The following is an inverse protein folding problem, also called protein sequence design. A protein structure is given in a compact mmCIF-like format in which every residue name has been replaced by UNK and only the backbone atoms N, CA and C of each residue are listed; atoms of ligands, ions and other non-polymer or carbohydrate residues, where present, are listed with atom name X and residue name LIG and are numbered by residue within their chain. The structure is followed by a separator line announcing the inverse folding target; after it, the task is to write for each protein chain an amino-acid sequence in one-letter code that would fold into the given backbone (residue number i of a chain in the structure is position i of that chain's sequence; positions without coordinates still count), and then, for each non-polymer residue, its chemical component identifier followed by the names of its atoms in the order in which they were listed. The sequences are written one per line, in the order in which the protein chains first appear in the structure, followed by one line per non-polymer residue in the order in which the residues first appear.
data_IF_838446355259
#
_entry.id   IF_838446355259
#
_cell.length_a   1.000
_cell.length_b   1.000
_cell.length_c   1.000
_cell.angle_alpha   90.00
_cell.angle_beta   90.00
_cell.angle_gamma   90.00
#
_symmetry.space_group_name_H-M   'P 1'
#
loop_
_entity.id
_entity.type
_entity.pdbx_description
1 polymer ?
#
# COMPACT_ATOMS: atom_id res chain seq x y z
N UNK A 1 -25.39 11.84 -20.62
CA UNK A 1 -23.68 11.37 -19.97
C UNK A 1 -23.88 9.47 -19.89
N UNK A 2 -23.12 9.47 -20.13
CA UNK A 2 -22.16 7.63 -20.05
C UNK A 2 -21.58 7.83 -19.05
N UNK A 3 -21.81 6.49 -18.24
CA UNK A 3 -20.97 6.47 -17.20
C UNK A 3 -19.60 6.77 -16.81
N UNK A 4 -18.87 6.60 -18.18
CA UNK A 4 -17.47 6.88 -18.85
C UNK A 4 -17.54 8.48 -18.72
N UNK A 5 -18.21 9.40 -18.68
CA UNK A 5 -18.13 10.81 -18.36
C UNK A 5 -18.06 11.33 -17.37
N UNK A 6 -18.40 10.81 -16.55
CA UNK A 6 -18.43 11.10 -15.03
C UNK A 6 -16.76 11.29 -14.64
N UNK A 7 -17.13 12.13 -13.42
CA UNK A 7 -15.45 12.32 -13.27
C UNK A 7 -15.16 10.76 -12.29
N UNK A 8 -14.55 10.68 -11.85
CA UNK A 8 -13.72 9.39 -11.85
C UNK A 8 -14.76 8.27 -10.21
N UNK A 9 -14.45 9.63 -9.71
CA UNK A 9 -15.02 9.20 -7.78
C UNK A 9 -16.83 9.66 -7.94
N UNK A 10 -17.30 9.92 -9.04
CA UNK A 10 -18.75 9.71 -9.29
C UNK A 10 -19.68 8.36 -10.15
N UNK A 11 -18.47 7.87 -10.46
CA UNK A 11 -19.18 6.44 -11.26
C UNK A 11 -19.12 5.84 -10.29
N UNK A 12 -20.43 4.88 -10.73
CA UNK A 12 -21.24 3.87 -9.92
C UNK A 12 -20.18 3.18 -9.61
N UNK A 13 -19.78 1.97 -8.73
CA UNK A 13 -19.20 0.88 -8.57
C UNK A 13 -19.72 -0.53 -9.58
N UNK A 14 -18.78 -1.06 -10.06
CA UNK A 14 -19.56 -2.24 -10.98
C UNK A 14 -19.39 -2.95 -10.11
N UNK A 15 -20.70 -3.47 -9.42
CA UNK A 15 -20.39 -4.66 -8.63
C UNK A 15 -20.93 -6.14 -9.17
N UNK A 16 -21.67 -6.18 -10.07
CA UNK A 16 -21.93 -7.25 -11.60
C UNK A 16 -20.32 -7.84 -11.95
N UNK A 17 -20.18 -8.70 -11.29
CA UNK A 17 -18.94 -9.40 -11.60
C UNK A 17 -19.63 -10.87 -12.09
N UNK A 18 -20.62 -11.23 -12.44
CA UNK A 18 -21.67 -12.18 -12.83
C UNK A 18 -21.14 -12.72 -14.17
N UNK A 19 -20.46 -12.35 -14.88
CA UNK A 19 -19.81 -12.85 -16.24
C UNK A 19 -18.25 -13.80 -16.14
N UNK A 20 -17.63 -13.24 -14.78
CA UNK A 20 -16.37 -13.58 -14.63
C UNK A 20 -16.73 -14.95 -14.24
N UNK A 21 -15.10 -16.15 -14.25
CA UNK A 21 -15.27 -17.27 -13.67
C UNK A 21 -15.06 -16.61 -12.26
N UNK A 22 -15.23 -17.86 -11.10
CA UNK A 22 -14.90 -17.51 -10.09
C UNK A 22 -16.08 -17.94 -9.00
N UNK A 23 -16.05 -17.55 -7.48
CA UNK A 23 -16.99 -18.31 -6.66
C UNK A 23 -16.89 -16.86 -5.42
N UNK A 24 -18.04 -16.46 -4.85
CA UNK A 24 -17.56 -15.73 -3.68
C UNK A 24 -17.84 -16.28 -2.40
N UNK A 25 -17.76 -17.51 -1.84
CA UNK A 25 -17.72 -18.45 -1.24
C UNK A 25 -18.83 -18.12 0.04
N UNK A 26 -18.77 -17.60 1.47
CA UNK A 26 -19.80 -17.61 2.56
C UNK A 26 -20.51 -16.31 2.12
N UNK A 27 -21.78 -16.40 2.39
CA UNK A 27 -22.23 -15.00 2.67
C UNK A 27 -21.68 -14.16 4.09
N UNK A 28 -21.47 -12.55 3.42
CA UNK A 28 -21.09 -11.37 4.31
C UNK A 28 -19.22 -11.72 4.26
N UNK A 29 -18.61 -12.94 4.68
CA UNK A 29 -17.44 -13.28 5.32
C UNK A 29 -16.51 -14.03 3.65
N UNK A 30 -17.27 -14.08 2.44
CA UNK A 30 -16.27 -14.94 1.45
C UNK A 30 -15.48 -15.49 1.79
N UNK A 31 -14.09 -15.76 1.42
CA UNK A 31 -13.36 -16.49 1.19
C UNK A 31 -12.07 -15.59 2.69
N UNK A 32 -12.79 -15.00 3.29
CA UNK A 32 -11.32 -14.74 4.16
C UNK A 32 -11.24 -15.23 5.03
N UNK A 33 -11.89 -16.35 5.60
CA UNK A 33 -11.21 -17.45 6.54
C UNK A 33 -10.07 -18.22 5.71
N UNK A 34 -10.60 -18.88 4.42
CA UNK A 34 -9.52 -19.32 3.66
C UNK A 34 -8.11 -18.67 3.38
N UNK A 35 -8.28 -17.42 2.80
CA UNK A 35 -6.89 -16.77 2.85
C UNK A 35 -6.43 -16.55 3.91
N UNK A 36 -7.03 -16.19 5.35
CA UNK A 36 -5.95 -15.98 6.57
C UNK A 36 -5.56 -16.96 6.91
N UNK A 37 -5.82 -18.26 6.84
CA UNK A 37 -5.28 -19.68 7.10
C UNK A 37 -4.48 -20.14 5.82
N UNK A 38 -4.41 -20.17 4.64
CA UNK A 38 -3.59 -20.20 3.58
C UNK A 38 -3.53 -19.76 2.52
N UNK A 39 -3.36 -18.49 2.27
CA UNK A 39 -3.60 -17.39 1.10
C UNK A 39 -3.13 -18.30 -0.01
N UNK A 40 -1.87 -19.03 0.01
CA UNK A 40 -1.11 -19.71 -1.34
C UNK A 40 -2.03 -20.89 -1.75
N UNK A 41 -2.33 -21.42 -1.04
CA UNK A 41 -3.30 -22.65 -1.49
C UNK A 41 -4.63 -21.94 -1.72
N UNK A 42 -5.25 -20.84 -1.58
CA UNK A 42 -6.60 -20.15 -1.94
C UNK A 42 -6.39 -19.84 -3.51
N UNK A 43 -4.82 -19.13 -3.64
CA UNK A 43 -4.78 -18.76 -4.75
C UNK A 43 -4.32 -19.55 -5.89
N UNK A 44 -3.60 -20.65 -5.78
CA UNK A 44 -3.33 -21.83 -6.64
C UNK A 44 -4.89 -22.72 -7.00
N UNK A 45 -5.65 -22.69 -6.27
CA UNK A 45 -6.71 -23.67 -6.42
C UNK A 45 -7.73 -22.57 -7.06
N UNK A 46 -7.67 -21.15 -7.03
CA UNK A 46 -8.74 -20.58 -8.26
C UNK A 46 -7.64 -20.50 -9.14
N UNK A 47 -6.47 -20.25 -9.30
CA UNK A 47 -5.83 -20.42 -10.66
C UNK A 47 -6.16 -21.71 -11.48
N UNK A 48 -6.13 -22.91 -11.08
CA UNK A 48 -6.34 -23.48 -11.36
C UNK A 48 -7.70 -23.82 -12.02
N UNK A 49 -8.45 -24.07 -11.03
CA UNK A 49 -10.09 -24.15 -11.40
C UNK A 49 -10.25 -22.64 -12.13
N UNK A 50 -10.18 -21.59 -12.28
CA UNK A 50 -10.62 -20.45 -12.56
C UNK A 50 -10.23 -19.59 -13.57
N UNK A 51 -8.78 -20.23 -13.78
CA UNK A 51 -7.66 -19.25 -14.80
C UNK A 51 -7.41 -18.30 -13.94
N UNK A 52 -6.28 -17.29 -14.81
CA UNK A 52 -5.66 -16.43 -14.14
C UNK A 52 -6.05 -15.02 -14.10
N UNK A 53 -7.46 -14.98 -13.89
CA UNK A 53 -8.84 -13.60 -14.22
C UNK A 53 -9.84 -14.39 -13.00
N UNK A 54 -10.56 -14.12 -12.12
CA UNK A 54 -11.51 -14.79 -11.26
C UNK A 54 -12.12 -13.69 -10.26
N UNK A 55 -13.50 -14.30 -10.22
CA UNK A 55 -13.64 -13.28 -9.04
C UNK A 55 -13.89 -14.04 -7.57
N UNK A 56 -13.60 -13.23 -6.65
CA UNK A 56 -14.09 -13.78 -5.43
C UNK A 56 -14.60 -12.49 -4.82
N UNK A 57 -14.63 -13.25 -3.15
CA UNK A 57 -15.23 -12.09 -1.94
C UNK A 57 -14.50 -12.53 -1.07
N UNK A 58 -13.92 -11.13 -0.37
CA UNK A 58 -12.97 -10.81 0.50
C UNK A 58 -13.58 -9.83 2.09
N UNK A 59 -13.87 -10.33 2.80
CA UNK A 59 -14.31 -9.34 3.89
C UNK A 59 -15.73 -8.76 3.71
N UNK A 60 -16.76 -9.49 2.48
CA UNK A 60 -17.70 -9.15 2.04
C UNK A 60 -17.94 -8.30 0.65
N UNK A 61 -16.92 -8.02 0.13
CA UNK A 61 -16.40 -7.09 -1.12
C UNK A 61 -15.92 -7.87 -1.77
N UNK A 62 -16.97 -7.85 -3.01
CA UNK A 62 -16.61 -8.67 -4.32
C UNK A 62 -15.58 -8.18 -4.73
N UNK A 63 -14.17 -8.41 -5.36
CA UNK A 63 -12.90 -8.15 -5.74
C UNK A 63 -13.04 -9.14 -7.27
N UNK A 64 -11.84 -8.54 -7.82
CA UNK A 64 -11.55 -9.80 -8.96
C UNK A 64 -9.82 -9.89 -8.62
N UNK A 65 -9.34 -11.00 -8.68
CA UNK A 65 -8.37 -11.83 -8.07
C UNK A 65 -7.45 -12.06 -9.77
N UNK A 66 -6.35 -11.46 -9.97
CA UNK A 66 -5.37 -11.69 -10.64
C UNK A 66 -4.33 -11.96 -10.29
N UNK A 67 -4.18 -12.93 -10.97
CA UNK A 67 -3.04 -14.34 -10.77
C UNK A 67 -2.05 -14.55 -12.08
N UNK A 68 -2.17 -12.98 -12.54
CA UNK A 68 -0.57 -13.21 -13.58
C UNK A 68 0.30 -11.94 -13.67
N UNK A 69 1.08 -11.63 -13.79
CA UNK A 69 1.69 -10.65 -13.64
C UNK A 69 1.56 -9.62 -15.11
N UNK A 70 1.13 -10.34 -16.30
CA UNK A 70 0.45 -9.44 -17.35
C UNK A 70 -0.66 -8.49 -17.12
N UNK A 71 -1.48 -8.95 -16.15
CA UNK A 71 -2.75 -8.40 -15.66
C UNK A 71 -2.25 -7.89 -14.44
N UNK A 72 -1.66 -7.77 -13.66
CA UNK A 72 -1.69 -7.18 -12.64
C UNK A 72 -0.38 -5.69 -13.39
N UNK A 73 0.69 -6.01 -14.06
CA UNK A 73 1.03 -5.00 -14.70
C UNK A 73 0.40 -3.93 -15.00
N UNK A 74 -0.98 -4.49 -15.75
CA UNK A 74 -1.40 -3.52 -16.89
C UNK A 74 -2.48 -2.98 -15.56
N UNK A 75 -2.93 -2.99 -14.34
CA UNK A 75 -3.50 -2.21 -13.18
C UNK A 75 -2.47 -1.85 -12.53
N UNK A 76 -1.58 -2.12 -12.65
CA UNK A 76 -0.27 -1.24 -11.51
C UNK A 76 -0.02 0.04 -12.75
N UNK A 77 0.05 -0.10 -14.09
CA UNK A 77 0.69 0.89 -14.96
C UNK A 77 -0.67 1.43 -15.98
N UNK A 78 -1.77 1.50 -15.37
CA UNK A 78 -3.04 2.36 -15.56
C UNK A 78 -2.98 3.31 -16.55
N UNK A 79 -2.42 3.43 -17.47
CA UNK A 79 -2.10 4.53 -18.13
C UNK A 79 -3.60 5.17 -18.74
N UNK A 80 -4.41 4.35 -18.83
CA UNK A 80 -6.14 4.82 -19.39
C UNK A 80 -6.83 5.36 -17.37
N UNK A 81 -6.50 5.54 -16.80
CA UNK A 81 -6.99 5.87 -15.55
C UNK A 81 -8.08 5.39 -15.22
N UNK A 82 -8.06 3.69 -15.34
CA UNK A 82 -9.35 2.98 -15.50
C UNK A 82 -9.57 2.62 -13.70
N UNK A 83 -8.90 2.28 -12.90
CA UNK A 83 -8.38 2.08 -11.71
C UNK A 83 -8.30 2.89 -10.62
N UNK A 84 -8.53 2.82 -9.20
CA UNK A 84 -8.77 3.89 -8.30
C UNK A 84 -8.19 3.41 -7.16
N UNK A 85 -7.14 3.65 -6.59
CA UNK A 85 -6.59 2.95 -5.32
C UNK A 85 -7.32 3.81 -4.09
N UNK A 86 -7.82 4.99 -4.44
CA UNK A 86 -8.70 5.68 -3.51
C UNK A 86 -9.71 4.63 -2.95
N UNK A 87 -10.44 4.32 -4.06
CA UNK A 87 -11.88 3.62 -4.41
C UNK A 87 -11.47 2.49 -3.53
N UNK A 88 -10.62 1.38 -3.57
CA UNK A 88 -10.09 0.46 -3.53
C UNK A 88 -9.78 0.23 -1.80
N UNK A 89 -9.31 1.29 -1.77
CA UNK A 89 -8.91 1.17 0.14
C UNK A 89 -9.54 1.95 1.07
N UNK A 90 -10.93 2.63 0.13
CA UNK A 90 -11.82 3.71 1.28
C UNK A 90 -12.01 2.71 2.66
N UNK A 91 -12.57 1.34 2.13
CA UNK A 91 -13.53 0.52 2.89
C UNK A 91 -12.45 0.36 4.35
N UNK A 92 -11.51 0.17 4.17
CA UNK A 92 -10.21 -0.20 4.76
C UNK A 92 -9.13 0.62 5.98
N UNK A 93 -8.89 1.64 4.98
CA UNK A 93 -7.98 2.40 5.07
C UNK A 93 -8.29 4.41 5.52
N UNK A 94 -9.85 4.91 5.07
CA UNK A 94 -10.05 5.76 4.74
C UNK A 94 -9.91 6.82 6.26
N UNK A 95 -10.18 5.83 7.40
CA UNK A 95 -10.06 6.51 8.50
C UNK A 95 -8.45 6.48 8.89
N UNK A 96 -7.55 6.36 8.74
CA UNK A 96 -6.24 6.41 8.99
C UNK A 96 -5.14 7.30 8.02
N UNK A 97 -5.82 7.39 7.34
CA UNK A 97 -5.01 7.80 6.10
C UNK A 97 -5.34 9.30 5.13
N UNK A 98 -6.42 9.64 5.96
CA UNK A 98 -7.07 10.79 5.02
C UNK A 98 -6.08 12.19 4.55
N UNK A 99 -6.61 12.37 3.13
CA UNK A 99 -5.74 13.33 2.61
C UNK A 99 -3.92 12.71 2.36
N UNK A 100 -4.02 11.37 2.80
CA UNK A 100 -2.34 10.81 2.56
C UNK A 100 -2.38 10.39 1.10
N UNK A 101 -0.98 10.09 0.57
CA UNK A 101 -0.51 10.35 -0.89
C UNK A 101 -1.37 8.57 -0.99
N UNK A 102 -1.18 7.60 -0.69
CA UNK A 102 -2.38 6.43 -0.46
C UNK A 102 -4.00 6.64 -1.16
N UNK A 103 -4.27 7.59 -0.65
CA UNK A 103 -5.82 7.84 -1.06
C UNK A 103 -5.86 8.68 -1.49
N UNK A 104 -4.85 9.12 -3.04
CA UNK A 104 -5.05 10.04 -3.68
C UNK A 104 -4.84 9.38 -5.16
N UNK A 105 -5.48 9.69 -6.33
CA UNK A 105 -5.61 8.99 -7.67
C UNK A 105 -5.14 10.11 -8.58
N UNK A 106 -4.65 9.93 -9.52
CA UNK A 106 -4.36 10.16 -11.01
C UNK A 106 -3.38 11.61 -10.69
N UNK A 107 -3.85 12.91 -11.21
CA UNK A 107 -3.49 14.30 -11.14
C UNK A 107 -3.24 14.56 -9.97
N UNK A 108 -4.00 14.54 -8.93
CA UNK A 108 -3.93 14.90 -7.47
C UNK A 108 -2.81 13.94 -7.20
N UNK A 109 -2.66 12.75 -7.53
CA UNK A 109 -1.17 11.73 -6.60
C UNK A 109 -0.65 12.04 -7.30
N UNK A 110 -0.60 12.44 -8.39
CA UNK A 110 1.24 12.83 -9.61
C UNK A 110 1.59 14.25 -8.93
N UNK A 111 0.78 15.01 -8.81
CA UNK A 111 0.83 15.85 -8.13
C UNK A 111 2.02 16.21 -6.53
N UNK A 112 1.26 15.63 -5.68
CA UNK A 112 1.71 15.69 -4.35
C UNK A 112 2.94 14.39 -4.28
N UNK A 113 2.82 13.42 -5.23
CA UNK A 113 3.97 12.77 -5.29
C UNK A 113 5.46 13.47 -5.72
N UNK A 114 5.03 14.31 -7.09
CA UNK A 114 6.01 15.24 -7.87
C UNK A 114 6.51 15.87 -6.67
N UNK A 115 5.56 16.94 -5.23
CA UNK A 115 6.17 17.79 -3.90
C UNK A 115 7.00 16.26 -2.85
N UNK A 116 6.28 15.55 -2.83
CA UNK A 116 7.07 14.54 -2.20
C UNK A 116 8.48 13.95 -2.99
N UNK A 117 8.63 13.53 -3.92
CA UNK A 117 9.55 13.54 -4.82
C UNK A 117 11.00 14.27 -4.50
N UNK A 118 10.84 16.09 -4.31
CA UNK A 118 12.12 16.71 -3.59
C UNK A 118 12.70 16.26 -2.55
N UNK A 119 12.69 15.42 -1.69
CA UNK A 119 12.96 15.06 -0.16
C UNK A 119 13.61 13.77 -0.73
N UNK A 120 13.43 12.90 -1.65
CA UNK A 120 14.55 11.81 -2.00
C UNK A 120 15.16 12.08 -3.15
N UNK A 121 15.49 13.31 -3.49
CA UNK A 121 16.90 13.37 -4.17
C UNK A 121 18.15 13.21 -4.00
N UNK A 122 19.25 13.11 -4.70
CA UNK A 122 20.66 12.19 -3.99
C UNK A 122 21.36 13.41 -2.83
N UNK A 123 20.87 14.99 -2.76
CA UNK A 123 21.51 15.83 -1.93
C UNK A 123 20.86 15.31 -0.58
N UNK A 124 19.64 14.86 -0.54
CA UNK A 124 18.62 15.08 0.57
C UNK A 124 18.99 13.33 0.92
N UNK A 125 19.01 12.81 0.34
CA UNK A 125 19.72 10.99 0.24
C UNK A 125 20.58 10.65 1.57
N UNK A 126 22.10 12.22 1.27
CA UNK A 126 23.30 11.55 1.23
C UNK A 126 23.53 12.35 3.05
N UNK A 127 22.39 13.43 3.00
CA UNK A 127 22.01 13.70 4.04
C UNK A 127 21.26 13.13 5.13
N UNK A 128 20.52 12.45 4.81
CA UNK A 128 19.74 11.44 5.53
C UNK A 128 20.59 10.16 5.90
N UNK A 129 21.84 9.76 4.95
CA UNK A 129 22.14 7.93 5.25
C UNK A 129 23.82 9.01 6.12
N UNK A 130 23.83 10.06 6.53
CA UNK A 130 24.76 10.79 7.52
C UNK A 130 24.49 10.66 8.66
N UNK A 131 22.56 11.15 8.74
CA UNK A 131 22.42 11.24 9.66
C UNK A 131 21.54 9.81 10.88
N UNK A 132 21.18 9.35 9.78
CA UNK A 132 21.27 7.31 10.35
C UNK A 132 22.65 7.16 10.82
N UNK A 133 23.53 6.85 9.82
CA UNK A 133 24.29 6.29 10.56
C UNK A 133 25.15 6.74 12.09
N UNK A 134 25.15 8.14 12.39
CA UNK A 134 25.29 8.52 13.82
C UNK A 134 24.27 8.21 14.61
N UNK A 135 23.08 7.83 14.53
CA UNK A 135 22.08 7.05 15.55
C UNK A 135 22.35 5.40 15.34
N UNK A 136 22.91 4.82 13.99
CA UNK A 136 22.74 3.28 14.45
C UNK A 136 24.47 3.51 14.94
N UNK A 137 24.96 4.18 15.21
CA UNK A 137 26.49 4.11 15.91
C UNK A 137 26.29 4.18 17.20
N UNK A 138 25.60 5.09 17.55
CA UNK A 138 24.76 5.20 19.31
C UNK A 138 23.85 3.73 19.76
N UNK A 139 22.99 3.06 18.72
CA UNK A 139 22.65 2.35 19.03
C UNK A 139 23.14 0.84 19.41
N UNK A 140 24.35 1.01 18.45
CA UNK A 140 25.36 -0.44 18.40
C UNK A 140 26.14 -0.02 19.86
N UNK A 141 26.95 0.72 20.18
CA UNK A 141 27.01 1.41 21.30
C UNK A 141 26.49 1.03 22.58
N UNK A 142 25.43 1.15 22.76
CA UNK A 142 24.63 0.74 23.51
C UNK A 142 24.18 -0.78 23.54
N UNK A 143 24.26 -1.58 22.46
CA UNK A 143 23.98 -2.51 22.35
C UNK A 143 25.13 -3.26 22.68
N UNK A 144 26.04 -3.10 22.63
CA UNK A 144 27.57 -3.77 22.59
C UNK A 144 28.26 -3.70 24.46
N UNK A 145 27.55 -2.82 24.83
CA UNK A 145 27.44 -2.58 26.24
C UNK A 145 26.44 -3.35 27.28
N UNK A 146 25.64 -4.43 26.69
CA UNK A 146 24.73 -4.74 27.91
C UNK A 146 24.87 -6.74 27.26
N UNK A 147 25.18 -7.19 28.17
CA UNK A 147 25.34 -8.75 28.22
C UNK A 147 23.98 -9.57 27.23
N UNK A 148 23.11 -8.99 26.90
CA UNK A 148 22.36 -9.56 26.18
C UNK A 148 21.33 -8.64 25.39
N UNK A 149 20.64 -9.00 24.02
CA UNK A 149 19.73 -7.62 23.55
C UNK A 149 19.05 -8.92 22.82
N UNK A 150 17.39 -7.77 22.89
CA UNK A 150 16.18 -8.34 22.63
C UNK A 150 16.32 -7.74 21.10
N UNK A 151 16.92 -8.19 20.24
CA UNK A 151 16.96 -8.02 18.67
C UNK A 151 15.84 -7.04 18.07
N UNK A 152 14.55 -8.05 18.43
CA UNK A 152 13.43 -7.17 17.72
C UNK A 152 12.72 -5.77 18.07
N UNK A 153 12.77 -6.00 19.69
CA UNK A 153 12.21 -4.87 20.16
C UNK A 153 14.18 -3.27 19.91
N UNK A 154 15.35 -3.65 19.87
CA UNK A 154 15.67 -2.64 19.76
C UNK A 154 15.73 -2.42 18.50
N UNK A 155 15.86 -3.01 17.39
CA UNK A 155 15.78 -2.95 15.95
C UNK A 155 14.43 -2.13 15.73
N UNK A 156 13.59 -2.40 16.41
CA UNK A 156 12.19 -1.88 16.25
C UNK A 156 12.35 0.25 16.87
N UNK A 157 12.98 0.04 17.89
CA UNK A 157 12.80 1.81 18.69
C UNK A 157 14.33 2.42 17.57
N UNK A 158 15.28 1.56 16.76
CA UNK A 158 16.14 1.89 15.80
C UNK A 158 15.45 2.68 14.90
N UNK A 159 14.41 1.92 14.25
CA UNK A 159 13.88 2.57 13.31
C UNK A 159 12.71 3.53 13.70
N UNK A 160 11.99 3.69 14.57
CA UNK A 160 11.52 4.51 15.37
C UNK A 160 12.37 6.18 15.31
N UNK A 161 13.34 5.49 16.19
CA UNK A 161 14.41 7.04 15.91
C UNK A 161 15.05 7.70 14.75
N UNK A 162 15.08 7.07 14.16
CA UNK A 162 15.70 7.12 12.50
C UNK A 162 14.56 7.48 12.07
N UNK A 163 13.20 7.25 12.09
CA UNK A 163 11.75 7.97 11.27
C UNK A 163 11.63 9.19 11.97
N UNK A 164 11.79 9.09 12.83
CA UNK A 164 11.51 10.27 14.17
C UNK A 164 12.22 11.41 13.35
N UNK A 165 13.81 10.97 13.60
CA UNK A 165 14.77 12.29 13.25
C UNK A 165 14.88 13.04 11.51
N UNK A 166 14.91 11.28 10.73
CA UNK A 166 14.74 11.80 9.21
C UNK A 166 13.63 12.72 9.07
N UNK A 167 12.65 12.44 9.36
CA UNK A 167 11.34 12.86 8.83
C UNK A 167 11.11 14.37 9.59
N UNK A 168 10.96 13.89 10.61
CA UNK A 168 10.22 15.47 11.75
C UNK A 168 11.40 16.64 11.74
N UNK A 169 12.88 16.32 11.48
CA UNK A 169 14.11 17.23 11.16
C UNK A 169 13.43 18.07 9.91
N UNK A 170 13.16 17.23 9.07
CA UNK A 170 13.07 18.11 7.62
C UNK A 170 11.64 18.96 7.60
N UNK A 171 10.81 18.54 8.68
CA UNK A 171 9.07 19.30 8.59
C UNK A 171 9.89 20.85 9.37
N UNK A 172 10.64 20.63 10.56
CA UNK A 172 11.14 21.68 11.30
C UNK A 172 11.96 22.83 10.63
N UNK A 173 12.46 22.39 9.71
CA UNK A 173 13.39 23.42 8.61
C UNK A 173 13.03 23.55 7.86
N UNK A 174 11.70 23.35 7.44
CA UNK A 174 10.68 24.36 6.34
C UNK A 174 9.69 24.63 6.88
N UNK A 175 9.56 25.52 7.95
CA UNK A 175 9.21 26.05 8.79
C UNK A 175 9.58 27.55 9.57
N UNK A 176 11.03 27.55 9.34
CA UNK A 176 11.74 28.91 9.35
C UNK A 176 12.87 29.21 7.84
N UNK A 177 11.90 28.90 6.76
CA UNK A 177 11.93 29.81 5.36
C UNK A 177 11.11 30.24 4.76
#
# INVERSE_FOLDING_TARGET
MTATELPYDQRPPNRDLSHMRGEYGWPFVGKTLEMLRDPMGLFGHFYEEYGPVSRISITGNKCVLLLHPDYAQRVLMDREKNFSIKMGWASVMADFFQGGLVMRDYDEHRIHRGIMQSSFKPPAMRAYAKRIQVIVDEAVQRWAAQDSVSFYEEIKRLLLDIAFDVFCWVSAKRSST
#
